data_IF_166919347924
#
_entry.id   IF_166919347924
#
_cell.length_a   1.000
_cell.length_b   1.000
_cell.length_c   1.000
_cell.angle_alpha   90.00
_cell.angle_beta   90.00
_cell.angle_gamma   90.00
#
_symmetry.space_group_name_H-M   'P 1'
#
loop_
_entity.id
_entity.type
_entity.pdbx_description
1 polymer ?
#
# COMPACT_ATOMS: atom_id res chain seq x y z
N UNK A 1 -20.03 36.51 7.48
CA UNK A 1 -19.58 35.17 6.51
C UNK A 1 -18.08 35.73 7.53
N UNK A 2 -17.17 34.98 8.20
CA UNK A 2 -16.14 35.03 8.41
C UNK A 2 -15.16 34.03 8.09
N UNK A 3 -13.77 34.53 7.65
CA UNK A 3 -12.78 34.27 7.26
C UNK A 3 -12.06 33.02 8.67
N UNK A 4 -12.30 31.43 7.93
CA UNK A 4 -11.35 30.77 9.14
C UNK A 4 -9.37 30.61 8.71
N UNK A 5 -8.96 31.56 9.51
CA UNK A 5 -6.95 31.72 9.24
C UNK A 5 -6.15 31.68 10.42
N UNK A 6 -5.16 30.54 10.17
CA UNK A 6 -4.58 30.32 11.03
C UNK A 6 -3.15 30.07 10.33
N UNK A 7 -2.22 30.66 10.85
CA UNK A 7 -0.62 30.96 10.32
C UNK A 7 -1.42 31.73 9.57
N UNK A 8 -1.80 32.42 8.67
CA UNK A 8 -1.73 33.46 7.73
C UNK A 8 -2.23 32.96 6.80
N UNK A 9 -2.89 31.61 6.91
CA UNK A 9 -3.76 31.07 5.45
C UNK A 9 -4.94 30.63 5.70
N UNK A 10 -5.76 30.97 4.83
CA UNK A 10 -7.23 30.82 4.84
C UNK A 10 -7.65 29.19 4.72
N UNK A 11 -8.14 28.51 5.84
CA UNK A 11 -8.41 27.26 5.78
C UNK A 11 -9.97 27.33 5.80
N UNK A 12 -10.35 27.52 5.55
CA UNK A 12 -12.07 27.88 5.51
C UNK A 12 -13.00 28.95 5.64
N UNK A 13 -14.42 29.23 5.85
CA UNK A 13 -15.12 29.89 5.69
C UNK A 13 -16.04 29.47 6.88
N UNK A 14 -16.64 30.62 8.04
CA UNK A 14 -17.59 29.78 8.97
C UNK A 14 -18.86 31.04 8.74
N UNK A 15 -19.92 30.81 8.06
CA UNK A 15 -20.85 31.32 7.52
C UNK A 15 -21.92 30.87 8.65
N UNK A 16 -22.50 32.03 9.44
CA UNK A 16 -23.54 32.38 9.89
C UNK A 16 -24.88 33.25 9.42
N UNK A 17 -25.83 32.44 9.34
CA UNK A 17 -27.10 33.24 9.02
C UNK A 17 -28.17 33.21 10.17
N UNK A 18 -28.90 35.19 10.08
CA UNK A 18 -30.02 35.00 10.53
C UNK A 18 -31.45 35.40 10.54
N UNK A 19 -32.32 35.03 10.84
CA UNK A 19 -34.13 35.32 10.49
C UNK A 19 -34.28 36.60 10.42
N UNK A 20 -33.89 37.01 11.46
CA UNK A 20 -34.45 38.70 11.80
C UNK A 20 -32.84 40.02 10.53
N UNK A 21 -34.08 40.81 10.48
CA UNK A 21 -33.28 41.94 10.02
C UNK A 21 -31.92 42.77 11.15
N UNK A 22 -31.91 41.99 12.31
CA UNK A 22 -30.83 42.22 13.32
C UNK A 22 -29.43 42.25 12.87
N UNK A 23 -29.01 43.43 12.32
CA UNK A 23 -27.35 42.98 12.12
C UNK A 23 -26.44 42.61 13.37
N UNK A 24 -25.50 41.32 13.54
CA UNK A 24 -24.87 41.19 14.68
C UNK A 24 -24.20 42.61 15.23
N UNK A 25 -24.41 42.72 16.14
CA UNK A 25 -23.63 44.01 17.21
C UNK A 25 -22.31 43.72 17.52
N UNK A 26 -21.57 44.90 17.07
CA UNK A 26 -19.61 44.96 17.27
C UNK A 26 -19.49 43.70 18.22
N UNK A 27 -19.77 43.58 19.31
CA UNK A 27 -19.23 42.44 20.24
C UNK A 27 -19.50 41.19 20.06
N UNK A 28 -20.80 41.16 19.51
CA UNK A 28 -20.77 39.58 18.74
C UNK A 28 -20.07 39.33 17.76
N UNK A 29 -20.04 40.29 16.84
CA UNK A 29 -18.74 40.02 15.99
C UNK A 29 -16.91 39.70 15.89
N UNK A 30 -16.75 40.61 17.32
CA UNK A 30 -15.56 40.60 18.09
C UNK A 30 -15.75 38.65 18.39
N UNK A 31 -16.50 37.98 19.06
CA UNK A 31 -16.79 36.41 19.89
C UNK A 31 -16.68 36.13 18.94
N UNK A 32 -17.08 36.11 17.50
CA UNK A 32 -16.95 35.05 16.54
C UNK A 32 -16.26 35.26 15.60
N UNK A 33 -15.36 36.49 15.71
CA UNK A 33 -14.00 36.14 15.20
C UNK A 33 -12.55 35.07 15.92
N UNK A 34 -12.92 35.23 17.47
CA UNK A 34 -11.91 34.93 18.40
C UNK A 34 -12.41 33.03 18.40
N UNK A 35 -13.49 32.96 17.84
CA UNK A 35 -13.90 31.34 17.83
C UNK A 35 -13.74 31.01 16.42
N UNK A 36 -13.97 31.30 15.54
CA UNK A 36 -13.48 31.18 14.03
C UNK A 36 -12.57 31.21 13.91
N UNK A 37 -11.35 31.68 14.83
CA UNK A 37 -9.69 31.93 14.95
C UNK A 37 -9.57 30.41 15.34
N UNK A 38 -10.23 30.33 16.54
CA UNK A 38 -9.83 28.94 17.77
C UNK A 38 -10.67 27.72 16.56
N UNK A 39 -11.18 27.74 16.13
CA UNK A 39 -12.06 26.70 15.01
C UNK A 39 -11.02 26.50 13.88
N UNK A 40 -10.18 27.22 13.55
CA UNK A 40 -9.11 27.53 12.27
C UNK A 40 -8.09 26.51 12.93
N UNK A 41 -7.98 26.96 14.23
CA UNK A 41 -6.16 26.03 14.69
C UNK A 41 -6.90 24.82 14.98
N UNK A 42 -8.11 24.84 15.40
CA UNK A 42 -7.77 23.23 16.13
C UNK A 42 -7.92 22.47 14.82
N UNK A 43 -8.57 22.85 13.95
CA UNK A 43 -9.04 22.39 12.03
C UNK A 43 -7.47 22.47 11.44
N UNK A 44 -6.65 23.26 11.65
CA UNK A 44 -5.11 23.38 11.33
C UNK A 44 -4.50 21.84 12.30
N UNK A 45 -4.53 22.20 13.18
CA UNK A 45 -3.91 21.02 14.02
C UNK A 45 -4.67 19.39 13.92
N UNK A 46 -5.43 19.26 13.71
CA UNK A 46 -6.12 18.13 12.96
C UNK A 46 -5.68 17.62 11.52
N UNK A 47 -5.49 18.81 10.80
CA UNK A 47 -5.03 18.39 9.73
C UNK A 47 -3.77 18.30 9.81
N UNK A 48 -2.48 18.55 10.78
CA UNK A 48 -1.18 18.29 10.66
C UNK A 48 -0.82 16.74 10.80
N UNK A 49 -1.52 17.06 12.36
CA UNK A 49 -1.70 15.63 12.75
C UNK A 49 -2.26 13.99 11.50
N UNK A 50 -3.23 14.40 11.25
CA UNK A 50 -3.65 13.52 9.70
C UNK A 50 -2.55 13.21 8.87
N UNK A 51 -1.52 14.44 8.42
CA UNK A 51 -0.52 14.42 7.36
C UNK A 51 0.74 13.90 8.50
N UNK A 52 0.70 13.68 9.48
CA UNK A 52 1.85 12.97 10.54
C UNK A 52 2.07 11.87 10.04
N UNK A 53 0.27 11.40 10.72
CA UNK A 53 -0.08 9.96 10.82
C UNK A 53 0.17 9.05 9.38
N UNK A 54 -0.32 9.87 8.18
CA UNK A 54 0.13 9.10 6.68
C UNK A 54 1.26 8.99 6.50
N UNK A 55 2.36 10.20 6.77
CA UNK A 55 3.78 10.39 6.61
C UNK A 55 4.17 9.31 7.49
N UNK A 56 3.81 8.69 8.62
CA UNK A 56 4.56 7.88 9.10
C UNK A 56 4.09 6.32 9.11
N UNK A 57 2.44 5.93 8.30
CA UNK A 57 2.23 4.86 7.82
C UNK A 57 2.15 4.49 6.51
N UNK A 58 2.39 5.25 5.22
CA UNK A 58 2.41 5.12 4.18
C UNK A 58 3.54 5.85 3.47
N UNK A 59 3.96 5.25 2.31
CA UNK A 59 4.58 5.21 1.64
C UNK A 59 4.55 6.25 0.61
N UNK A 60 5.38 7.40 0.57
CA UNK A 60 4.94 9.03 0.00
C UNK A 60 4.88 8.39 -1.68
N UNK A 61 5.75 7.68 -2.07
CA UNK A 61 5.67 7.34 -4.24
C UNK A 61 4.31 6.69 -4.33
N UNK A 62 3.88 6.10 -3.74
CA UNK A 62 2.64 5.17 -4.02
C UNK A 62 1.28 4.81 -3.27
N UNK A 63 1.27 5.81 -2.34
CA UNK A 63 0.42 5.80 -0.74
C UNK A 63 -0.43 4.35 -0.35
N UNK A 64 0.41 3.59 -0.45
CA UNK A 64 0.60 1.83 0.12
C UNK A 64 1.09 2.32 1.53
N UNK A 65 0.76 0.97 2.22
CA UNK A 65 1.19 0.82 3.51
C UNK A 65 2.79 0.94 3.50
N UNK A 66 3.26 1.46 4.39
CA UNK A 66 5.08 1.79 4.24
C UNK A 66 4.88 0.34 4.78
N UNK A 67 6.78 -0.10 4.72
CA UNK A 67 7.31 -1.15 5.15
C UNK A 67 7.02 -1.38 6.93
N UNK A 68 7.85 -0.67 7.40
CA UNK A 68 7.03 -0.04 9.06
C UNK A 68 5.83 -0.50 9.52
N UNK A 69 5.15 -0.13 8.78
CA UNK A 69 3.19 -0.39 8.97
C UNK A 69 3.01 -1.58 8.89
N UNK A 70 2.90 -1.97 7.29
CA UNK A 70 3.32 -3.20 6.65
C UNK A 70 3.61 -4.75 8.00
N UNK A 71 5.03 -4.52 8.79
CA UNK A 71 5.40 -5.58 9.47
C UNK A 71 4.23 -4.87 10.75
N UNK A 72 4.06 -4.28 11.49
CA UNK A 72 3.21 -4.02 12.47
C UNK A 72 2.03 -4.93 12.05
N UNK A 73 1.48 -4.84 10.98
CA UNK A 73 -0.16 -4.88 10.66
C UNK A 73 0.01 -6.74 10.07
N UNK A 74 1.10 -7.05 9.85
CA UNK A 74 1.17 -8.45 9.75
C UNK A 74 1.37 -9.02 10.97
N UNK A 75 2.14 -8.55 11.92
CA UNK A 75 2.12 -9.36 12.97
C UNK A 75 0.92 -9.16 13.58
N UNK A 76 0.24 -8.68 13.77
CA UNK A 76 -1.22 -8.02 14.51
C UNK A 76 -2.07 -9.28 13.88
N UNK A 77 -2.48 -9.74 12.11
CA UNK A 77 -2.91 -10.71 11.48
C UNK A 77 -2.49 -11.93 11.90
N UNK A 78 -1.23 -12.63 12.12
CA UNK A 78 -0.93 -13.52 12.54
C UNK A 78 -1.26 -13.92 13.91
N UNK A 79 -1.01 -13.35 14.55
CA UNK A 79 -1.65 -13.28 16.27
C UNK A 79 -3.20 -13.36 16.53
N UNK A 80 -3.98 -13.02 15.56
CA UNK A 80 -5.56 -13.02 15.19
C UNK A 80 -5.66 -14.91 14.79
N UNK A 81 -5.14 -14.76 13.34
CA UNK A 81 -4.93 -15.99 12.70
C UNK A 81 -4.71 -17.30 13.93
N UNK A 82 -3.50 -17.01 14.88
CA UNK A 82 -2.99 -18.35 15.51
C UNK A 82 -4.63 -18.73 16.56
N UNK A 83 -5.40 -17.20 17.29
CA UNK A 83 -5.89 -17.54 18.40
C UNK A 83 -7.45 -17.75 17.86
N UNK A 84 -8.03 -17.80 16.02
CA UNK A 84 -9.35 -17.72 15.61
C UNK A 84 -9.41 -19.13 14.62
N UNK A 85 -7.82 -20.04 14.63
CA UNK A 85 -7.70 -20.84 13.73
C UNK A 85 -7.74 -20.31 11.78
N UNK A 86 -7.43 -19.11 11.49
CA UNK A 86 -7.72 -18.12 10.41
C UNK A 86 -6.28 -18.68 9.45
N UNK A 87 -6.46 -18.69 8.19
CA UNK A 87 -5.64 -18.93 7.48
C UNK A 87 -4.64 -17.41 7.16
N UNK A 88 -3.86 -17.36 6.63
CA UNK A 88 -3.73 -16.30 6.07
C UNK A 88 -2.47 -16.04 4.85
N UNK A 89 -2.17 -15.44 3.97
CA UNK A 89 -1.03 -15.60 3.25
C UNK A 89 -0.20 -14.55 2.87
N UNK A 90 1.18 -14.34 2.63
CA UNK A 90 1.95 -13.47 2.13
C UNK A 90 2.21 -13.31 0.85
N UNK A 91 2.10 -12.69 0.04
CA UNK A 91 2.57 -12.48 -1.50
C UNK A 91 3.39 -11.81 -0.84
N UNK A 92 5.03 -11.99 -1.66
CA UNK A 92 6.06 -10.77 -2.01
C UNK A 92 6.31 -10.86 -3.12
N UNK A 93 6.51 -9.81 -3.51
CA UNK A 93 5.89 -9.37 -5.58
C UNK A 93 7.04 -8.02 -5.52
N UNK A 94 7.59 -8.54 -6.93
CA UNK A 94 8.92 -7.82 -7.26
C UNK A 94 8.54 -7.64 -9.19
N UNK A 95 9.05 -6.00 -9.19
CA UNK A 95 8.78 -5.76 -10.74
C UNK A 95 10.16 -6.46 -11.54
N UNK A 96 9.69 -7.04 -12.13
CA UNK A 96 10.80 -7.56 -13.32
C UNK A 96 11.29 -6.78 -14.01
N UNK A 97 12.96 -6.52 -13.90
CA UNK A 97 13.68 -5.74 -15.04
C UNK A 97 13.56 -4.44 -14.35
N UNK A 98 13.31 -3.62 -13.51
CA UNK A 98 12.59 -2.89 -13.25
C UNK A 98 14.28 -1.45 -12.77
N UNK A 99 15.40 -2.14 -13.15
CA UNK A 99 16.73 -1.52 -13.18
C UNK A 99 16.69 -1.15 -14.73
N UNK A 100 16.08 -1.80 -15.47
CA UNK A 100 16.44 -1.98 -16.75
C UNK A 100 15.11 -0.67 -17.04
N UNK A 101 14.43 -0.44 -16.88
CA UNK A 101 13.23 0.88 -16.85
C UNK A 101 13.92 2.12 -16.19
N UNK A 102 14.52 2.00 -15.30
CA UNK A 102 15.00 2.74 -14.96
C UNK A 102 16.41 3.55 -15.99
N UNK A 103 17.47 2.44 -16.47
CA UNK A 103 18.44 2.65 -16.73
C UNK A 103 18.07 3.26 -18.12
N UNK A 104 16.99 2.77 -18.88
CA UNK A 104 16.67 3.38 -20.36
C UNK A 104 15.61 4.33 -20.25
N UNK A 105 14.74 4.59 -19.49
CA UNK A 105 13.62 5.56 -19.12
C UNK A 105 13.68 6.73 -17.87
N UNK A 106 14.66 6.39 -17.68
CA UNK A 106 14.87 7.35 -16.35
C UNK A 106 14.16 7.09 -14.92
N UNK A 107 14.41 7.87 -14.24
CA UNK A 107 13.69 7.26 -12.65
C UNK A 107 11.89 7.87 -12.75
N UNK A 108 11.95 9.09 -13.38
CA UNK A 108 10.39 9.55 -13.55
C UNK A 108 9.54 8.91 -14.05
N UNK A 109 10.20 7.87 -14.86
CA UNK A 109 8.99 6.37 -15.69
C UNK A 109 9.09 5.78 -14.92
N UNK A 110 10.06 5.04 -14.48
CA UNK A 110 9.78 3.98 -12.66
C UNK A 110 9.25 4.38 -11.85
N UNK A 111 9.48 5.58 -11.60
CA UNK A 111 8.31 6.03 -10.55
C UNK A 111 6.68 5.91 -10.84
N UNK A 112 6.15 6.14 -11.99
CA UNK A 112 4.90 5.49 -12.54
C UNK A 112 4.80 4.71 -12.88
N UNK A 113 5.70 3.65 -13.59
CA UNK A 113 5.47 1.93 -13.53
C UNK A 113 5.24 1.82 -11.85
N UNK A 114 5.58 2.28 -10.66
CA UNK A 114 5.72 1.59 -9.30
C UNK A 114 4.24 2.64 -8.97
N UNK A 115 4.13 3.76 -9.12
CA UNK A 115 2.55 4.27 -8.93
C UNK A 115 1.62 3.20 -9.59
N UNK A 116 1.55 3.13 -10.57
CA UNK A 116 0.33 2.09 -11.52
C UNK A 116 0.51 0.51 -11.10
N UNK A 117 1.33 0.04 -10.72
CA UNK A 117 2.04 -1.30 -10.13
C UNK A 117 0.71 -1.21 -8.60
N UNK A 118 1.07 0.01 -7.82
CA UNK A 118 0.70 -0.16 -6.61
C UNK A 118 -0.75 0.03 -6.62
N UNK A 119 -1.50 0.63 -8.02
CA UNK A 119 -2.62 1.03 -8.01
C UNK A 119 -3.09 -0.22 -8.35
N UNK A 120 -2.78 -0.96 -9.14
CA UNK A 120 -3.41 -2.80 -9.81
C UNK A 120 -3.24 -3.34 -8.17
N UNK A 121 -2.17 -3.34 -7.21
CA UNK A 121 -2.26 -4.00 -6.21
C UNK A 121 -3.62 -4.01 -5.08
N UNK A 122 -3.84 -3.03 -5.11
CA UNK A 122 -4.86 -2.22 -4.43
C UNK A 122 -5.93 -2.10 -4.68
N UNK A 123 -6.62 -1.94 -6.38
CA UNK A 123 -7.43 -2.56 -6.91
C UNK A 123 -7.68 -4.09 -6.68
N UNK A 124 -6.56 -5.50 -6.60
CA UNK A 124 -6.95 -6.42 -6.45
C UNK A 124 -7.28 -7.30 -5.04
N UNK A 125 -6.84 -6.35 -4.01
CA UNK A 125 -6.65 -6.55 -3.08
C UNK A 125 -8.31 -6.14 -2.13
N UNK A 126 -8.37 -6.79 -1.31
CA UNK A 126 -9.53 -7.07 -0.43
C UNK A 126 -9.48 -5.48 0.66
N UNK A 127 -10.62 -4.52 1.11
CA UNK A 127 -9.66 -3.61 2.55
C UNK A 127 -9.60 -4.49 3.07
N UNK A 128 -10.12 -6.08 3.87
CA UNK A 128 -9.21 -6.34 5.35
C UNK A 128 -7.46 -6.76 4.35
N UNK A 129 -7.17 -7.13 3.59
CA UNK A 129 -6.23 -7.41 3.33
C UNK A 129 -4.86 -6.10 3.32
N UNK A 130 -3.64 -6.27 3.46
CA UNK A 130 -2.57 -5.28 3.72
C UNK A 130 -1.69 -5.18 2.34
N UNK A 131 -1.75 -4.17 1.70
CA UNK A 131 -0.97 -3.52 0.63
C UNK A 131 0.08 -2.88 1.06
N UNK A 132 1.25 -3.21 0.94
CA UNK A 132 2.33 -2.04 1.24
C UNK A 132 3.59 -2.13 0.03
N UNK A 133 4.33 -1.10 0.13
CA UNK A 133 5.57 -1.53 -0.36
C UNK A 133 6.57 -1.50 0.15
N UNK A 134 7.10 -2.46 0.02
CA UNK A 134 8.13 -3.26 0.70
C UNK A 134 9.82 -3.04 0.85
N UNK A 135 9.94 -2.72 -0.40
CA UNK A 135 11.48 -2.02 -0.53
C UNK A 135 11.12 -1.38 -2.22
N UNK A 136 12.55 -0.90 -2.47
CA UNK A 136 12.64 -0.26 -3.55
C UNK A 136 11.32 -0.36 -4.69
N UNK A 137 11.58 -1.61 -5.50
CA UNK A 137 10.90 -2.09 -6.33
C UNK A 137 9.85 -3.59 -6.22
N UNK A 138 9.59 -3.90 -4.42
CA UNK A 138 9.50 -4.75 -3.92
C UNK A 138 8.23 -4.21 -3.45
N UNK A 139 7.18 -5.31 -3.21
CA UNK A 139 5.55 -4.57 -2.99
C UNK A 139 5.36 -6.39 -2.17
N UNK A 140 4.55 -6.12 -0.74
CA UNK A 140 3.99 -6.89 0.10
C UNK A 140 2.73 -7.16 0.17
N UNK A 141 1.88 -8.26 -0.42
CA UNK A 141 0.73 -8.28 0.04
C UNK A 141 0.25 -9.26 1.39
N UNK A 142 -0.51 -9.10 2.08
CA UNK A 142 -0.80 -10.18 3.09
C UNK A 142 -2.64 -10.25 2.76
N UNK A 143 -2.92 -11.94 2.44
CA UNK A 143 -4.50 -11.95 2.53
C UNK A 143 -4.79 -12.44 3.57
N UNK A 144 -5.89 -11.73 3.79
CA UNK A 144 -6.52 -12.44 5.43
C UNK A 144 -7.29 -13.71 4.94
N UNK A 145 -7.39 -14.25 5.89
CA UNK A 145 -8.70 -15.44 5.65
C UNK A 145 -8.18 -16.50 4.42
N UNK A 146 -6.85 -16.28 3.61
CA UNK A 146 -7.09 -16.90 2.62
C UNK A 146 -5.70 -18.35 2.78
N UNK A 147 -6.14 -19.28 2.05
CA UNK A 147 -5.31 -20.37 2.06
C UNK A 147 -3.65 -20.07 0.75
N UNK A 148 -2.81 -21.19 0.61
CA UNK A 148 -2.07 -21.04 -0.33
C UNK A 148 -2.70 -20.76 -1.80
N UNK A 149 -3.71 -21.87 -1.96
CA UNK A 149 -4.04 -21.85 -3.11
C UNK A 149 -5.11 -20.55 -3.89
N UNK A 150 -5.58 -20.25 -2.79
CA UNK A 150 -6.83 -19.23 -3.25
C UNK A 150 -5.85 -17.69 -3.24
N UNK A 151 -4.68 -17.89 -2.44
CA UNK A 151 -3.67 -16.58 -2.28
C UNK A 151 -2.74 -16.67 -3.83
N UNK A 152 -2.74 -17.86 -4.58
CA UNK A 152 -2.03 -18.01 -5.63
C UNK A 152 -2.71 -17.41 -6.98
N UNK A 153 -4.48 -17.83 -6.78
CA UNK A 153 -5.06 -17.38 -7.58
C UNK A 153 -5.29 -15.55 -7.73
N UNK A 154 -4.94 -15.14 -6.41
CA UNK A 154 -4.60 -13.59 -6.48
C UNK A 154 -3.70 -12.78 -7.05
N UNK A 155 -2.53 -13.80 -6.77
CA UNK A 155 -0.89 -13.70 -7.14
C UNK A 155 -1.41 -13.72 -8.63
N UNK A 156 -2.01 -14.62 -9.05
CA UNK A 156 -1.95 -14.90 -11.01
C UNK A 156 -2.67 -13.61 -11.38
N UNK A 157 -3.70 -13.15 -10.69
CA UNK A 157 -4.47 -11.71 -10.80
C UNK A 157 -3.93 -10.61 -11.02
N UNK A 158 -2.70 -10.50 -10.24
CA UNK A 158 -1.78 -9.05 -9.74
C UNK A 158 -0.98 -8.85 -11.25
N UNK A 159 -0.10 -10.62 -11.09
CA UNK A 159 0.88 -10.43 -12.41
C UNK A 159 -0.13 -10.28 -13.39
N UNK A 160 -1.26 -10.91 -14.08
CA UNK A 160 -1.81 -10.59 -14.91
C UNK A 160 -1.84 -8.93 -15.42
N UNK A 161 -2.81 -8.41 -14.72
CA UNK A 161 -3.20 -7.28 -14.46
C UNK A 161 -1.93 -6.46 -14.67
N UNK A 162 -0.88 -5.85 -13.76
CA UNK A 162 0.42 -5.82 -14.02
C UNK A 162 0.82 -5.75 -15.15
N UNK A 163 1.02 -7.30 -16.32
CA UNK A 163 1.16 -7.33 -17.48
C UNK A 163 0.68 -6.88 -18.50
N UNK A 164 -0.39 -6.69 -18.08
CA UNK A 164 -1.79 -5.79 -18.87
C UNK A 164 -1.26 -4.54 -19.22
N UNK A 165 -0.73 -4.19 -18.06
CA UNK A 165 -0.65 -1.83 -17.84
C UNK A 165 0.68 -1.66 -18.93
N UNK A 166 0.22 -0.67 -19.02
CA UNK A 166 0.64 0.37 -20.28
C UNK A 166 0.69 1.62 -19.88
N UNK A 167 2.45 1.73 -19.62
CA UNK A 167 3.03 3.33 -19.50
C UNK A 167 3.70 3.89 -20.81
N UNK A 168 2.97 4.81 -21.16
CA UNK A 168 3.17 5.78 -22.54
C UNK A 168 4.72 6.25 -21.82
N UNK A 169 5.28 6.73 -22.75
CA UNK A 169 7.06 7.27 -22.41
C UNK A 169 7.06 7.90 -24.06
N UNK A 170 8.02 8.82 -24.06
CA UNK A 170 8.70 9.62 -25.21
C UNK A 170 9.49 8.18 -25.94
N UNK A 171 9.81 7.22 -25.87
CA UNK A 171 10.07 6.20 -26.30
C UNK A 171 9.16 4.98 -26.69
N UNK A 172 7.72 5.53 -26.88
CA UNK A 172 6.95 4.63 -26.93
C UNK A 172 6.40 3.54 -25.71
N UNK A 173 5.30 2.52 -25.87
CA UNK A 173 4.40 2.02 -24.69
C UNK A 173 5.34 1.28 -24.30
N UNK A 174 5.70 1.18 -22.81
CA UNK A 174 6.11 0.27 -22.03
C UNK A 174 5.54 -0.39 -20.90
N UNK A 175 5.34 -1.82 -20.89
CA UNK A 175 4.96 -3.12 -20.06
C UNK A 175 6.31 -3.39 -19.47
N UNK A 176 5.73 -3.92 -18.63
CA UNK A 176 6.46 -4.54 -17.23
C UNK A 176 5.90 -5.54 -16.93
N UNK A 177 6.37 -6.50 -16.22
CA UNK A 177 5.92 -8.05 -15.54
C UNK A 177 6.19 -7.86 -14.14
N UNK A 178 5.91 -9.07 -13.24
CA UNK A 178 6.12 -9.14 -12.10
C UNK A 178 6.31 -10.78 -11.52
N UNK A 179 6.80 -10.92 -10.81
CA UNK A 179 7.48 -12.12 -10.09
C UNK A 179 6.90 -12.35 -8.80
N UNK A 180 6.29 -13.51 -8.32
CA UNK A 180 5.18 -13.25 -6.78
C UNK A 180 5.63 -14.89 -6.35
N UNK A 181 5.93 -14.42 -4.85
CA UNK A 181 6.72 -15.60 -3.85
C UNK A 181 5.22 -15.83 -2.77
N UNK A 182 4.97 -16.89 -2.32
CA UNK A 182 4.22 -17.09 -1.38
C UNK A 182 4.00 -18.08 -0.71
N UNK A 183 4.12 -17.47 0.89
CA UNK A 183 3.99 -18.56 1.85
C UNK A 183 3.04 -18.16 2.55
N UNK A 184 2.46 -19.47 3.29
CA UNK A 184 1.29 -19.24 3.82
C UNK A 184 0.95 -19.67 5.00
N UNK A 185 0.21 -19.06 5.95
CA UNK A 185 0.05 -19.13 7.31
C UNK A 185 -1.06 -20.12 7.35
N UNK A 186 -1.47 -21.43 8.38
CA UNK A 186 0.09 -21.89 9.63
C UNK A 186 0.90 -22.92 8.32
N UNK A 187 0.26 -23.55 7.14
CA UNK A 187 0.52 -24.31 6.68
C UNK A 187 2.18 -24.48 6.12
N UNK A 188 2.84 -23.32 6.26
CA UNK A 188 4.35 -22.81 5.54
C UNK A 188 5.37 -22.78 7.07
N UNK A 189 4.57 -21.86 7.47
CA UNK A 189 5.28 -21.58 8.79
C UNK A 189 4.12 -20.28 9.80
N UNK A 190 4.26 -20.74 11.41
CA UNK A 190 3.86 -19.95 12.29
C UNK A 190 4.48 -18.83 12.78
N UNK A 191 5.37 -18.40 12.14
CA UNK A 191 6.84 -17.70 12.90
C UNK A 191 6.70 -16.56 11.21
N UNK A 192 6.03 -15.35 11.93
CA UNK A 192 6.39 -14.58 10.98
C UNK A 192 7.93 -14.33 9.94
N UNK A 193 8.74 -13.95 10.65
CA UNK A 193 10.27 -14.01 10.09
C UNK A 193 10.39 -15.15 9.04
N UNK A 194 10.11 -16.67 9.51
CA UNK A 194 10.07 -17.65 8.32
C UNK A 194 8.86 -18.00 7.13
N UNK A 195 7.88 -17.13 7.21
CA UNK A 195 6.84 -16.73 6.72
C UNK A 195 7.45 -15.96 5.47
N UNK A 196 8.35 -14.99 5.77
CA UNK A 196 8.99 -13.85 4.92
C UNK A 196 9.87 -14.44 4.25
N UNK A 197 11.10 -15.17 4.57
CA UNK A 197 12.22 -16.15 4.22
C UNK A 197 11.35 -17.08 3.21
N UNK A 198 10.30 -17.92 3.49
CA UNK A 198 9.90 -18.74 2.49
C UNK A 198 8.92 -17.93 1.03
N UNK A 199 8.23 -16.66 1.52
CA UNK A 199 8.03 -16.11 0.37
C UNK A 199 9.17 -15.57 -0.66
N UNK A 200 10.01 -15.17 0.23
CA UNK A 200 11.56 -14.84 -0.72
C UNK A 200 11.90 -15.91 -1.30
N UNK A 201 11.94 -17.03 -0.92
CA UNK A 201 12.43 -18.14 -1.51
C UNK A 201 11.70 -18.29 -2.66
N UNK A 202 10.51 -18.65 -2.64
CA UNK A 202 9.90 -18.32 -3.67
C UNK A 202 9.90 -17.35 -4.93
N UNK A 203 9.59 -16.47 -4.42
CA UNK A 203 9.95 -15.50 -5.04
C UNK A 203 11.52 -15.51 -5.92
N UNK A 204 12.74 -15.63 -5.15
CA UNK A 204 14.14 -15.88 -5.86
C UNK A 204 13.86 -16.58 -6.63
N UNK A 205 12.72 -17.97 -6.55
CA UNK A 205 12.71 -19.10 -7.52
C UNK A 205 12.28 -18.33 -8.75
N UNK A 206 11.10 -17.68 -8.53
CA UNK A 206 10.29 -16.82 -9.85
C UNK A 206 11.06 -16.54 -10.63
N UNK A 207 11.88 -15.72 -10.08
CA UNK A 207 12.82 -14.75 -10.55
C UNK A 207 13.98 -15.48 -11.75
N UNK A 208 14.26 -16.79 -11.38
CA UNK A 208 15.44 -17.33 -11.76
C UNK A 208 15.01 -18.85 -12.83
N UNK A 209 13.78 -18.57 -12.56
CA UNK A 209 12.73 -19.76 -13.42
C UNK A 209 12.22 -19.06 -14.55
N UNK A 210 12.21 -17.98 -14.89
CA UNK A 210 11.67 -17.25 -16.27
C UNK A 210 11.15 -16.19 -15.64
N UNK A 211 10.91 -15.08 -14.79
CA UNK A 211 10.06 -14.29 -14.27
C UNK A 211 8.54 -14.71 -14.55
N UNK A 212 7.81 -13.01 -14.57
CA UNK A 212 6.55 -13.11 -14.99
C UNK A 212 5.53 -14.90 -14.24
N UNK A 213 6.06 -15.16 -13.43
CA UNK A 213 5.06 -15.82 -12.93
C UNK A 213 4.84 -15.81 -11.05
N UNK A 214 3.92 -16.87 -10.39
CA UNK A 214 3.69 -17.04 -9.11
C UNK A 214 4.31 -18.67 -8.80
N UNK A 215 4.44 -18.14 -7.74
CA UNK A 215 5.58 -19.62 -7.47
C UNK A 215 5.28 -19.52 -5.93
N UNK A 216 4.57 -20.81 -4.90
CA UNK A 216 4.29 -20.94 -3.78
C UNK A 216 5.52 -21.71 -2.94
N UNK A 217 5.33 -21.38 -1.90
CA UNK A 217 6.94 -22.44 -0.86
C UNK A 217 6.59 -23.55 -1.51
N UNK A 218 5.69 -23.94 -1.29
CA UNK A 218 5.23 -25.62 -1.35
C UNK A 218 6.40 -25.94 -2.67
N UNK A 219 5.53 -25.50 -3.91
CA UNK A 219 6.25 -25.48 -5.18
C UNK A 219 7.82 -25.51 -5.35
N UNK A 220 8.21 -24.36 -4.69
CA UNK A 220 9.49 -24.35 -4.48
C UNK A 220 10.14 -25.27 -4.09
N UNK A 221 9.57 -26.03 -2.62
CA UNK A 221 10.31 -26.73 -1.91
C UNK A 221 10.30 -28.06 -2.63
N UNK A 222 8.84 -28.74 -3.40
CA UNK A 222 8.90 -29.56 -4.32
C UNK A 222 9.83 -29.41 -5.48
N UNK A 223 10.18 -28.20 -6.08
CA UNK A 223 11.11 -28.36 -7.12
C UNK A 223 12.45 -28.63 -6.55
N UNK A 224 13.00 -28.47 -5.34
CA UNK A 224 14.31 -28.39 -4.72
C UNK A 224 14.40 -30.29 -4.39
N UNK A 225 13.43 -30.68 -3.85
CA UNK A 225 13.75 -32.01 -3.58
C UNK A 225 13.69 -32.69 -5.08
N UNK A 226 13.06 -32.51 -5.80
CA UNK A 226 13.65 -32.97 -7.37
C UNK A 226 15.22 -32.56 -7.74
N UNK A 227 15.71 -31.75 -7.39
CA UNK A 227 16.66 -31.23 -8.11
C UNK A 227 17.99 -32.11 -6.70
N UNK A 228 17.52 -32.79 -5.83
CA UNK A 228 18.27 -33.17 -4.70
C UNK A 228 18.25 -34.86 -4.78
N UNK A 229 17.53 -36.11 -5.83
CA UNK A 229 17.33 -36.99 -6.07
C UNK A 229 18.18 -37.18 -7.74
#
# INVERSE_FOLDING_TARGET
>A
MLLLVAADLAIGTLMLACRAEKRFGADVREMLSVIATQVAVSLQNGLLYKRMETMATTDGLTGLTNHRTFQERFAQLLDRGSRHGHASALLLCDVDFFKKVNDNFGHPVGDEVLRRVARVLAEVARKIDVVARYGGEEFAVVLDGSTAEQARAVGERIRQEVGKMVVETEKGPLQVTMSIGIAAFPDDSRERAVLIERADHALYHAKHSGRNQVVTYAQFAAARAKKAS
#
